data_IF_948432674508
#
_entry.id   IF_948432674508
#
_cell.length_a   1.000
_cell.length_b   1.000
_cell.length_c   1.000
_cell.angle_alpha   90.00
_cell.angle_beta   90.00
_cell.angle_gamma   90.00
#
_symmetry.space_group_name_H-M   'P 1'
#
loop_
_entity.id
_entity.type
_entity.pdbx_description
1 polymer ?
#
# COMPACT_ATOMS: atom_id res chain seq x y z
N UNK A 1 -7.55 -14.18 -1.96
CA UNK A 1 -5.93 -13.95 -0.95
C UNK A 1 -5.54 -12.11 -1.99
N UNK A 2 -4.83 -11.73 -0.90
CA UNK A 2 -4.04 -10.26 -1.54
C UNK A 2 -3.47 -10.36 -0.76
N UNK A 3 -1.93 -9.72 -1.66
CA UNK A 3 -0.09 -9.67 -1.46
C UNK A 3 -0.29 -8.32 -0.91
N UNK A 4 0.42 -7.92 -0.12
CA UNK A 4 0.91 -6.43 0.44
C UNK A 4 2.41 -6.36 -0.02
N UNK A 5 2.67 -5.00 -0.27
CA UNK A 5 4.16 -5.04 -0.80
C UNK A 5 4.25 -3.76 -0.94
N UNK A 6 5.61 -3.10 -0.78
CA UNK A 6 6.18 -1.73 -1.26
C UNK A 6 6.11 -1.58 -2.49
N UNK A 7 6.08 -0.36 -3.31
CA UNK A 7 6.68 0.11 -4.63
C UNK A 7 8.17 0.43 -3.88
N UNK A 8 9.30 1.18 -5.48
CA UNK A 8 10.35 1.92 -5.14
C UNK A 8 9.90 3.17 -4.81
N UNK A 9 9.01 4.02 -5.11
CA UNK A 9 8.26 4.80 -4.52
C UNK A 9 8.02 5.16 -3.11
N UNK A 10 8.23 3.99 -2.46
CA UNK A 10 7.92 4.11 -0.76
C UNK A 10 6.55 3.69 -0.43
N UNK A 11 5.32 3.97 -1.43
CA UNK A 11 4.46 3.81 -1.04
C UNK A 11 3.55 2.14 -0.96
N UNK A 12 3.04 1.86 -0.02
CA UNK A 12 2.07 0.45 0.05
C UNK A 12 1.28 0.33 -0.93
N UNK A 13 1.02 -0.45 -1.66
CA UNK A 13 -0.23 -1.37 -2.73
C UNK A 13 -0.02 -3.04 -2.00
N UNK A 14 -1.58 -2.95 -2.93
CA UNK A 14 -2.15 -4.57 -3.07
C UNK A 14 -2.36 -5.07 -4.32
N UNK A 15 -2.03 -6.41 -4.32
CA UNK A 15 -2.08 -6.94 -5.31
C UNK A 15 -3.66 -8.66 -4.95
N UNK A 16 -3.95 -9.33 -6.64
CA UNK A 16 -4.61 -10.05 -5.86
C UNK A 16 -3.83 -11.72 -6.14
N UNK A 17 -3.31 -12.41 -5.76
CA UNK A 17 -2.84 -13.46 -5.61
C UNK A 17 -2.60 -13.65 -6.81
N UNK A 18 -1.63 -14.63 -7.64
CA UNK A 18 -1.73 -14.92 -9.07
C UNK A 18 -1.13 -13.45 -10.08
N UNK A 19 -1.98 -12.39 -9.60
CA UNK A 19 -1.39 -11.25 -10.62
C UNK A 19 0.15 -11.55 -10.57
N UNK A 20 0.62 -11.42 -11.84
CA UNK A 20 2.33 -10.86 -12.38
C UNK A 20 2.42 -9.89 -11.70
N UNK A 21 1.61 -8.58 -12.36
CA UNK A 21 2.37 -7.28 -12.52
C UNK A 21 1.23 -6.02 -11.92
N UNK A 22 1.24 -5.23 -11.34
CA UNK A 22 0.53 -4.51 -10.79
C UNK A 22 0.95 -2.66 -10.93
N UNK A 23 0.34 -2.21 -11.40
CA UNK A 23 0.56 -0.44 -12.08
C UNK A 23 0.81 0.15 -10.44
N UNK A 24 1.72 1.15 -10.30
CA UNK A 24 1.68 1.63 -8.83
C UNK A 24 1.03 3.18 -9.80
N UNK A 25 0.42 3.56 -8.57
CA UNK A 25 -0.06 5.48 -8.85
C UNK A 25 1.32 6.21 -9.22
N UNK A 26 2.51 6.01 -8.95
CA UNK A 26 3.80 6.66 -9.33
C UNK A 26 3.81 6.32 -11.21
N UNK A 27 3.39 5.42 -11.70
CA UNK A 27 3.44 5.05 -12.85
C UNK A 27 4.03 3.76 -13.19
N UNK A 28 5.27 3.80 -12.44
CA UNK A 28 6.04 2.56 -12.07
C UNK A 28 4.94 0.91 -12.66
N UNK A 29 5.26 0.60 -12.95
CA UNK A 29 5.15 -0.98 -12.95
C UNK A 29 5.56 -2.55 -12.07
N UNK A 30 5.38 -3.08 -11.17
CA UNK A 30 5.63 -3.40 -10.21
C UNK A 30 5.58 -5.04 -10.25
N UNK A 31 6.36 -5.64 -10.73
CA UNK A 31 6.60 -7.39 -10.68
C UNK A 31 6.31 -7.72 -9.07
N UNK A 32 5.37 -8.64 -9.08
CA UNK A 32 5.22 -9.10 -7.67
C UNK A 32 5.75 -10.10 -7.20
N UNK A 33 6.34 -11.25 -7.66
CA UNK A 33 6.84 -12.33 -7.39
C UNK A 33 8.03 -11.70 -6.74
N UNK A 34 8.54 -10.62 -7.24
CA UNK A 34 10.23 -9.92 -7.05
C UNK A 34 10.11 -8.91 -5.73
N UNK A 35 8.74 -8.82 -5.53
CA UNK A 35 8.81 -8.31 -4.48
C UNK A 35 8.80 -8.55 -2.88
N UNK A 36 9.18 -8.27 -1.61
CA UNK A 36 8.90 -8.37 -0.61
C UNK A 36 7.61 -8.16 -0.13
N UNK A 37 6.64 -9.43 0.39
CA UNK A 37 5.69 -9.14 0.96
C UNK A 37 5.27 -9.19 1.82
N UNK A 38 4.60 -8.35 2.31
CA UNK A 38 4.61 -7.41 4.20
C UNK A 38 3.39 -7.74 4.65
N UNK A 39 2.40 -7.86 4.28
CA UNK A 39 1.53 -9.03 4.63
C UNK A 39 0.12 -10.07 3.58
N UNK A 40 -0.58 -10.71 4.13
CA UNK A 40 -1.29 -11.49 3.38
C UNK A 40 -2.40 -11.33 3.63
N UNK A 41 -3.64 -10.85 2.79
CA UNK A 41 -5.14 -10.76 3.81
C UNK A 41 -6.20 -11.74 2.83
N UNK A 42 -7.23 -12.13 3.43
CA UNK A 42 -8.24 -13.03 2.35
C UNK A 42 -8.70 -12.05 1.51
N UNK A 43 -9.61 -10.88 2.02
CA UNK A 43 -10.22 -9.90 1.34
C UNK A 43 -9.69 -8.30 1.03
N UNK A 44 -10.10 -7.94 -0.06
CA UNK A 44 -9.97 -6.55 -0.35
C UNK A 44 -10.25 -6.01 0.25
N UNK A 45 -11.03 -5.47 1.09
CA UNK A 45 -11.21 -4.61 2.21
C UNK A 45 -10.00 -4.71 2.82
N UNK A 46 -9.72 -5.46 3.68
CA UNK A 46 -8.56 -6.03 5.01
C UNK A 46 -7.24 -5.37 3.92
N UNK A 47 -6.97 -5.93 3.07
CA UNK A 47 -5.87 -5.18 2.02
C UNK A 47 -5.46 -4.00 1.93
N UNK A 48 -6.80 -3.21 1.85
CA UNK A 48 -6.86 -1.52 1.49
C UNK A 48 -6.93 -0.91 2.88
N UNK A 49 -7.05 -1.43 3.96
CA UNK A 49 -6.97 -0.94 5.31
C UNK A 49 -5.26 -1.02 5.81
N UNK A 50 -4.74 -1.95 5.39
CA UNK A 50 -3.51 -3.00 5.83
C UNK A 50 -2.32 -1.99 4.83
N UNK A 51 -3.29 -1.53 3.67
CA UNK A 51 -2.47 -0.29 2.89
C UNK A 51 -2.08 0.81 3.62
N UNK A 52 -3.27 1.48 4.11
CA UNK A 52 -3.52 2.63 4.66
C UNK A 52 -2.46 2.55 6.04
N UNK A 53 -2.83 1.98 6.96
CA UNK A 53 -1.59 1.44 8.33
C UNK A 53 -0.63 1.28 7.62
N UNK A 54 -0.19 1.23 6.82
CA UNK A 54 1.74 1.21 6.36
C UNK A 54 1.97 2.43 5.67
N UNK A 55 0.92 3.23 5.41
CA UNK A 55 1.41 4.22 4.36
C UNK A 55 1.34 5.39 5.68
N UNK A 56 0.26 5.16 6.68
CA UNK A 56 -0.30 6.70 7.92
C UNK A 56 1.51 6.21 8.82
N UNK A 57 1.82 4.49 8.95
CA UNK A 57 2.86 4.86 9.59
C UNK A 57 4.15 5.74 8.87
N UNK A 58 4.59 5.68 8.01
CA UNK A 58 5.74 6.03 7.17
C UNK A 58 5.33 7.91 6.77
N UNK A 59 4.04 7.90 6.28
CA UNK A 59 3.76 9.63 6.02
C UNK A 59 3.03 10.14 7.10
N UNK A 60 2.31 9.76 8.05
CA UNK A 60 1.85 10.11 9.69
C UNK A 60 0.08 10.58 8.17
N UNK A 61 -0.99 10.31 9.59
CA UNK A 61 -2.55 10.48 9.46
C UNK A 61 -2.55 11.37 8.46
N UNK A 62 -3.49 11.77 7.69
CA UNK A 62 -3.91 12.94 6.84
C UNK A 62 -5.20 13.72 8.13
N UNK A 63 -5.02 14.53 8.47
CA UNK A 63 -6.00 15.17 9.48
C UNK A 63 -5.68 16.85 9.04
N UNK A 64 -6.96 17.18 9.13
CA UNK A 64 -7.11 18.84 8.84
C UNK A 64 -6.74 19.11 10.15
N UNK A 65 -5.47 19.75 9.92
CA UNK A 65 -5.20 21.00 11.26
C UNK A 65 -6.12 22.54 11.04
N UNK A 66 -6.61 22.57 12.57
CA UNK A 66 -7.17 23.92 13.19
C UNK A 66 -5.87 25.09 12.62
N UNK A 67 -6.14 26.30 12.28
CA UNK A 67 -5.79 27.58 11.96
C UNK A 67 -4.99 27.64 13.55
N UNK A 68 -5.43 27.51 14.43
CA UNK A 68 -4.79 27.49 15.88
C UNK A 68 -3.32 26.66 16.15
N UNK A 69 -3.11 25.90 15.42
CA UNK A 69 -2.01 24.72 15.61
C UNK A 69 -1.03 24.36 14.83
N UNK A 70 -1.08 25.53 13.44
CA UNK A 70 -0.25 25.56 12.50
C UNK A 70 1.71 26.73 13.38
#
# INVERSE_FOLDING_TARGET
MYLVFRCDCGRAVYAREGVRQKKCVCGKNLNVKERRILAKTQDAQDAAEKVQELQEEKYGGAYFTTANKL
#
